data_IF_745316865380
#
_entry.id   IF_745316865380
#
_cell.length_a   1.000
_cell.length_b   1.000
_cell.length_c   1.000
_cell.angle_alpha   90.00
_cell.angle_beta   90.00
_cell.angle_gamma   90.00
#
_symmetry.space_group_name_H-M   'P 1'
#
loop_
_entity.id
_entity.type
_entity.pdbx_description
1 polymer ?
#
# COMPACT_ATOMS: atom_id res chain seq x y z
N UNK A 1 -11.10 -14.59 -19.45
CA UNK A 1 -9.93 -13.94 -18.49
C UNK A 1 -9.97 -14.85 -17.85
N UNK A 2 -9.16 -15.70 -17.25
CA UNK A 2 -8.52 -16.73 -16.45
C UNK A 2 -8.49 -16.03 -14.90
N UNK A 3 -8.98 -16.68 -14.11
CA UNK A 3 -8.93 -16.41 -12.75
C UNK A 3 -7.03 -15.90 -12.13
N UNK A 4 -6.45 -16.21 -12.41
CA UNK A 4 -5.02 -15.57 -12.74
C UNK A 4 -4.82 -14.30 -12.95
N UNK A 5 -5.47 -13.73 -13.87
CA UNK A 5 -4.91 -12.91 -14.80
C UNK A 5 -6.31 -11.71 -14.11
N UNK A 6 -6.94 -11.86 -13.26
CA UNK A 6 -7.90 -11.02 -12.61
C UNK A 6 -7.58 -10.97 -11.45
N UNK A 7 -6.15 -11.92 -10.74
CA UNK A 7 -5.73 -12.17 -9.75
C UNK A 7 -4.55 -10.79 -9.57
N UNK A 8 -4.11 -11.01 -10.68
CA UNK A 8 -2.62 -10.17 -11.13
C UNK A 8 -3.15 -8.65 -11.37
N UNK A 9 -4.16 -8.81 -11.84
CA UNK A 9 -4.65 -6.93 -11.83
C UNK A 9 -4.97 -6.54 -10.76
N UNK A 10 -5.30 -7.43 -9.71
CA UNK A 10 -6.15 -6.94 -8.44
C UNK A 10 -4.65 -6.42 -7.54
N UNK A 11 -3.17 -7.40 -7.63
CA UNK A 11 -2.31 -7.40 -7.21
C UNK A 11 -1.97 -5.87 -7.56
N UNK A 12 -1.48 -6.17 -8.89
CA UNK A 12 -0.59 -4.67 -9.38
C UNK A 12 -1.55 -3.20 -8.81
N UNK A 13 -3.24 -3.33 -9.01
CA UNK A 13 -3.81 -2.45 -8.67
C UNK A 13 -3.87 -1.67 -7.64
N UNK A 14 -3.27 -2.86 -6.35
CA UNK A 14 -3.05 -2.39 -4.86
C UNK A 14 -1.54 -2.17 -4.88
N UNK A 15 -0.42 -2.39 -5.40
CA UNK A 15 0.91 -2.12 -5.83
C UNK A 15 1.04 -0.73 -6.62
N UNK A 16 0.33 -0.65 -7.23
CA UNK A 16 -0.07 1.27 -7.92
C UNK A 16 -0.36 2.02 -7.09
N UNK A 17 -1.44 1.82 -6.20
CA UNK A 17 -1.98 2.78 -5.68
C UNK A 17 -1.19 2.65 -4.21
N UNK A 18 0.02 1.47 -3.77
CA UNK A 18 0.70 2.08 -2.59
C UNK A 18 1.58 2.62 -2.84
N UNK A 19 2.14 2.29 -4.09
CA UNK A 19 3.39 2.91 -4.77
C UNK A 19 3.03 4.83 -4.81
N UNK A 20 1.87 5.04 -5.37
CA UNK A 20 1.19 6.58 -5.63
C UNK A 20 1.43 7.14 -3.98
N UNK A 21 0.46 6.26 -2.88
CA UNK A 21 0.80 7.21 -1.83
C UNK A 21 2.39 7.26 -1.07
N UNK A 22 2.87 6.50 -1.19
CA UNK A 22 4.95 6.50 -0.38
C UNK A 22 5.25 7.29 -1.20
N UNK A 23 5.17 7.56 -2.85
CA UNK A 23 5.73 8.27 -2.82
C UNK A 23 5.50 9.74 -2.74
N UNK A 24 3.82 10.51 -2.72
CA UNK A 24 3.10 11.08 -2.12
C UNK A 24 3.74 11.57 -0.52
N UNK A 25 3.86 10.62 0.09
CA UNK A 25 4.55 10.91 1.58
C UNK A 25 6.06 10.85 1.66
N UNK A 26 6.67 10.67 0.25
CA UNK A 26 7.84 10.79 -0.34
C UNK A 26 8.25 12.28 -0.42
N UNK A 27 7.55 13.02 -1.05
CA UNK A 27 7.51 14.05 -1.44
C UNK A 27 7.49 14.69 -0.30
N UNK A 28 6.03 14.89 0.52
CA UNK A 28 5.84 15.54 1.78
C UNK A 28 7.07 15.66 2.82
N UNK A 29 7.83 14.31 2.75
CA UNK A 29 8.99 14.46 4.20
C UNK A 29 10.48 15.43 3.10
N UNK A 30 10.34 14.72 2.03
CA UNK A 30 11.63 16.28 1.38
C UNK A 30 11.41 17.48 1.44
N UNK A 31 9.79 17.86 1.52
CA UNK A 31 9.91 19.42 1.12
C UNK A 31 9.62 19.60 2.78
N UNK A 32 9.36 19.02 4.28
CA UNK A 32 9.30 19.27 5.47
C UNK A 32 10.82 19.17 6.24
N UNK A 33 11.90 18.33 5.69
CA UNK A 33 12.90 17.86 5.83
C UNK A 33 13.50 19.12 5.33
N UNK A 34 13.63 19.70 4.29
CA UNK A 34 13.72 20.62 3.41
C UNK A 34 13.96 22.15 4.04
N UNK A 35 13.03 22.35 4.90
CA UNK A 35 12.39 23.62 5.79
C UNK A 35 13.15 23.25 6.93
N UNK A 36 13.03 22.43 7.64
CA UNK A 36 13.71 21.96 9.02
C UNK A 36 14.77 21.75 9.11
N UNK A 37 15.41 20.81 7.95
CA UNK A 37 17.14 20.63 8.45
C UNK A 37 17.41 20.66 7.02
N UNK A 38 17.65 21.39 6.48
CA UNK A 38 18.18 21.75 4.62
C UNK A 38 19.59 20.97 4.76
N UNK A 39 20.58 20.57 5.90
CA UNK A 39 21.50 20.10 6.09
C UNK A 39 21.46 18.72 5.85
N UNK A 40 20.31 18.07 6.12
CA UNK A 40 20.05 16.64 6.40
C UNK A 40 19.69 16.04 4.96
N UNK A 41 19.72 16.73 3.79
CA UNK A 41 19.08 16.40 2.46
C UNK A 41 20.71 16.55 1.89
N UNK A 42 21.14 15.42 1.18
CA UNK A 42 22.78 15.58 0.42
C UNK A 42 22.10 16.16 -0.92
N UNK A 43 23.66 16.37 -0.93
CA UNK A 43 23.63 17.26 -3.04
C UNK A 43 23.00 16.53 -3.87
N UNK A 44 21.72 16.63 -4.41
CA UNK A 44 21.76 15.54 -5.40
C UNK A 44 20.51 14.62 -5.23
N UNK A 45 20.17 14.59 -4.07
CA UNK A 45 18.37 13.88 -3.07
C UNK A 45 17.11 15.04 -3.30
N UNK A 46 17.07 15.29 -4.33
CA UNK A 46 15.51 16.44 -4.37
C UNK A 46 14.33 15.04 -4.15
N UNK A 47 13.11 16.20 -3.94
CA UNK A 47 11.93 15.69 -3.45
C UNK A 47 11.71 14.51 -4.71
N UNK A 48 12.21 14.39 -5.88
CA UNK A 48 11.72 13.55 -6.73
C UNK A 48 12.48 12.14 -6.40
N UNK A 49 13.84 12.25 -6.46
CA UNK A 49 14.37 11.05 -6.23
C UNK A 49 13.86 10.02 -4.39
N UNK A 50 13.40 10.85 -3.45
CA UNK A 50 13.21 10.82 -2.65
C UNK A 50 11.65 10.22 -2.75
N UNK A 51 10.68 10.50 -3.48
CA UNK A 51 9.56 10.21 -4.19
C UNK A 51 9.43 9.28 -4.84
N UNK A 52 10.36 8.43 -5.57
CA UNK A 52 10.89 7.33 -6.30
C UNK A 52 10.84 6.36 -5.80
N UNK A 53 12.31 6.48 -4.45
CA UNK A 53 12.52 5.34 -4.01
C UNK A 53 11.76 5.07 -2.77
N UNK A 54 10.79 6.12 -2.94
CA UNK A 54 9.56 5.49 -1.49
C UNK A 54 8.64 5.22 -2.24
N UNK A 55 8.21 5.33 -3.56
CA UNK A 55 7.63 4.71 -4.35
C UNK A 55 7.33 3.37 -5.06
N UNK A 56 8.80 3.05 -5.44
CA UNK A 56 8.75 1.48 -5.38
C UNK A 56 9.11 1.04 -4.37
N UNK A 57 9.12 1.34 -3.03
CA UNK A 57 9.06 1.02 -1.62
C UNK A 57 7.46 0.09 -1.61
N UNK A 58 6.91 1.70 -1.87
CA UNK A 58 5.17 1.31 -1.49
C UNK A 58 4.82 -0.04 -2.82
N UNK A 59 5.09 0.41 -3.74
CA UNK A 59 4.70 -0.59 -4.66
C UNK A 59 5.34 -1.92 -4.65
N UNK A 60 5.90 -2.53 -3.86
CA UNK A 60 6.62 -3.93 -3.74
C UNK A 60 5.79 -3.91 -2.45
N UNK A 61 5.57 -3.75 -1.43
CA UNK A 61 4.39 -3.84 -0.06
C UNK A 61 3.19 -4.15 -0.43
N UNK A 62 2.57 -2.75 -1.75
CA UNK A 62 1.64 -3.48 -2.02
C UNK A 62 1.46 -4.88 -2.63
N UNK A 63 1.84 -5.38 -3.08
CA UNK A 63 2.46 -6.67 -4.41
C UNK A 63 2.66 -7.75 -3.02
N UNK A 64 3.17 -7.32 -1.93
CA UNK A 64 3.49 -8.37 -1.00
C UNK A 64 2.09 -8.20 -0.13
N UNK A 65 1.68 -7.08 0.13
CA UNK A 65 0.60 -7.34 1.02
C UNK A 65 -1.01 -7.54 0.17
N UNK A 66 -0.94 -7.83 -0.95
CA UNK A 66 -1.75 -8.18 -2.37
C UNK A 66 -1.73 -9.64 -2.23
N UNK A 67 -0.35 -10.52 -2.12
CA UNK A 67 -0.12 -11.87 -2.26
C UNK A 67 0.01 -12.41 -0.87
N UNK A 68 0.16 -12.11 0.31
CA UNK A 68 -0.05 -12.38 1.40
C UNK A 68 -1.39 -12.36 2.12
N UNK A 69 -2.23 -11.37 1.53
CA UNK A 69 -3.70 -11.58 1.54
C UNK A 69 -4.41 -12.93 0.75
N UNK A 70 -3.85 -12.89 -0.13
CA UNK A 70 -4.52 -13.85 -1.29
C UNK A 70 -3.93 -15.30 -0.83
N UNK A 71 -2.83 -15.56 0.28
CA UNK A 71 -2.59 -16.77 0.17
C UNK A 71 -3.65 -17.00 1.95
N UNK A 72 -3.53 -15.91 2.64
CA UNK A 72 -4.52 -16.06 4.20
C UNK A 72 -5.51 -15.90 4.09
N UNK A 73 -6.35 -15.46 2.73
CA UNK A 73 -7.47 -14.80 2.57
C UNK A 73 -8.48 -15.57 1.52
N UNK A 74 -7.79 -16.28 0.63
CA UNK A 74 -7.72 -16.21 -0.52
C UNK A 74 -9.27 -17.41 -0.86
N UNK A 75 -9.65 -17.76 -0.21
CA UNK A 75 -10.83 -18.62 -0.33
C UNK A 75 -12.45 -17.73 0.47
N UNK A 76 -11.68 -16.61 1.31
CA UNK A 76 -13.14 -15.68 1.39
C UNK A 76 -13.38 -14.18 0.90
N UNK A 77 -14.59 -14.17 0.81
CA UNK A 77 -14.68 -13.18 -0.24
C UNK A 77 -14.63 -11.84 0.68
N UNK A 78 -14.50 -10.63 -0.62
CA UNK A 78 -14.24 -9.18 0.22
C UNK A 78 -15.03 -8.90 1.10
N UNK A 79 -16.16 -9.26 1.66
CA UNK A 79 -17.38 -8.71 2.54
C UNK A 79 -17.05 -9.75 3.63
N UNK A 80 -16.44 -10.61 3.44
CA UNK A 80 -15.71 -11.63 4.57
C UNK A 80 -14.56 -11.33 5.69
N UNK A 81 -13.99 -10.46 4.65
CA UNK A 81 -12.77 -10.00 5.47
C UNK A 81 -12.28 -9.37 6.93
N UNK A 82 -12.37 -9.57 7.50
CA UNK A 82 -11.96 -8.83 8.85
C UNK A 82 -11.12 -8.30 8.83
N UNK A 83 -11.89 -6.50 8.52
CA UNK A 83 -11.04 -4.67 8.99
C UNK A 83 -9.57 -5.15 9.83
N UNK A 84 -9.55 -5.96 10.67
CA UNK A 84 -8.27 -5.96 11.70
C UNK A 84 -7.82 -6.76 11.21
N UNK A 85 -7.94 -7.86 11.03
CA UNK A 85 -6.61 -9.02 10.27
C UNK A 85 -6.19 -8.68 9.35
N UNK A 86 -6.59 -7.50 8.21
CA UNK A 86 -6.51 -6.87 7.10
C UNK A 86 -5.15 -5.58 7.43
N UNK A 87 -5.81 -5.05 8.92
CA UNK A 87 -5.28 -3.70 9.19
C UNK A 87 -3.89 -5.04 10.17
N UNK A 88 -3.79 -5.96 10.41
CA UNK A 88 -2.70 -7.14 11.24
C UNK A 88 -1.60 -7.13 10.03
N UNK A 89 -2.43 -7.75 9.15
CA UNK A 89 -1.41 -8.49 7.51
C UNK A 89 -0.80 -6.96 7.45
N UNK A 90 -1.76 -5.99 7.26
CA UNK A 90 -0.64 -4.26 6.56
C UNK A 90 0.24 -3.97 7.66
N UNK A 91 -0.04 -3.86 8.51
CA UNK A 91 1.33 -3.58 9.79
C UNK A 91 2.10 -4.42 9.67
N UNK A 92 2.13 -5.82 9.65
CA UNK A 92 3.01 -6.89 9.76
C UNK A 92 4.07 -6.46 8.52
N UNK A 93 3.57 -6.51 7.20
CA UNK A 93 4.12 -6.60 5.96
C UNK A 93 4.98 -4.69 5.80
N UNK A 94 4.49 -3.97 6.12
CA UNK A 94 5.18 -2.58 5.94
C UNK A 94 6.09 -2.98 7.45
N UNK A 95 6.28 -3.26 8.29
CA UNK A 95 7.00 -2.85 9.99
C UNK A 95 7.70 -3.83 9.26
N UNK A 96 7.75 -5.09 8.48
CA UNK A 96 8.81 -6.00 7.70
C UNK A 96 9.81 -5.76 7.15
N UNK A 97 9.02 -4.16 6.32
CA UNK A 97 10.33 -3.83 5.32
C UNK A 97 11.71 -3.06 5.83
N UNK A 98 11.56 -1.93 6.78
CA UNK A 98 13.13 -1.71 6.95
C UNK A 98 13.90 -3.25 7.60
N UNK A 99 13.65 -3.96 7.94
CA UNK A 99 14.58 -5.43 8.21
C UNK A 99 15.03 -6.18 6.97
N UNK A 100 13.93 -6.06 5.78
CA UNK A 100 14.20 -6.76 4.55
C UNK A 100 14.79 -5.64 4.19
N UNK A 101 15.46 -4.32 3.94
CA UNK A 101 16.38 -3.12 3.13
C UNK A 101 17.32 -2.89 3.86
N UNK A 102 17.77 -3.26 4.99
CA UNK A 102 18.95 -2.75 6.22
C UNK A 102 18.93 -1.90 7.03
N UNK A 103 16.84 -1.27 6.95
CA UNK A 103 16.86 0.16 7.58
C UNK A 103 17.06 0.13 8.98
N UNK A 104 16.78 0.85 10.07
CA UNK A 104 16.82 1.06 11.66
C UNK A 104 15.16 0.95 11.84
N UNK A 105 15.08 -0.58 13.16
CA UNK A 105 13.93 -1.24 13.11
C UNK A 105 12.95 -0.25 13.80
N UNK A 106 13.45 0.97 13.97
CA UNK A 106 12.74 2.16 14.45
C UNK A 106 11.99 2.55 13.74
N UNK A 107 11.91 2.90 12.38
CA UNK A 107 11.75 2.80 10.79
C UNK A 107 10.15 1.77 11.00
N UNK A 108 9.81 0.83 11.54
CA UNK A 108 8.99 0.20 11.62
C UNK A 108 7.60 0.27 12.41
N UNK A 109 8.25 0.79 13.19
CA UNK A 109 7.07 1.85 14.25
C UNK A 109 6.18 3.14 13.45
N UNK A 110 6.57 3.30 12.56
CA UNK A 110 6.20 4.11 11.71
C UNK A 110 5.39 3.88 10.21
N UNK A 111 6.26 2.58 9.83
CA UNK A 111 5.41 2.02 8.90
C UNK A 111 4.48 1.20 8.70
N UNK A 112 4.54 0.71 10.21
CA UNK A 112 3.51 -0.69 10.17
C UNK A 112 2.43 0.14 10.83
N UNK A 113 2.21 1.11 11.21
CA UNK A 113 0.53 1.59 11.11
C UNK A 113 -0.11 2.51 10.18
N UNK A 114 1.29 2.95 9.30
CA UNK A 114 0.68 3.08 7.49
C UNK A 114 -0.12 2.46 7.01
N UNK A 115 1.22 1.38 6.98
CA UNK A 115 0.95 -0.13 6.45
C UNK A 115 -0.52 -0.45 6.67
N UNK A 116 -1.19 -0.82 8.08
CA UNK A 116 -2.01 -1.18 8.47
C UNK A 116 -3.65 -0.35 7.90
N UNK A 117 -3.16 1.55 8.25
CA UNK A 117 -4.06 2.21 7.70
C UNK A 117 -4.56 1.74 6.06
N UNK A 118 -3.28 1.83 5.17
CA UNK A 118 -3.91 1.59 3.20
C UNK A 118 -4.07 0.26 3.38
N UNK A 119 -3.48 -0.64 4.26
CA UNK A 119 -4.52 -1.54 3.96
C UNK A 119 -5.67 -1.90 4.10
N UNK A 120 -6.21 -1.18 5.11
CA UNK A 120 -7.83 -1.26 5.31
C UNK A 120 -8.54 -0.12 4.42
N UNK A 121 -8.00 0.95 4.25
CA UNK A 121 -8.20 1.52 3.37
C UNK A 121 -8.49 1.34 1.74
N UNK A 122 -7.75 0.60 1.67
CA UNK A 122 -7.89 -0.10 0.26
C UNK A 122 -9.26 -1.82 0.54
N UNK A 123 -9.02 -2.41 1.47
CA UNK A 123 -10.47 -3.08 1.21
C UNK A 123 -11.40 -2.25 1.74
N UNK A 124 -11.73 -1.12 2.14
CA UNK A 124 -12.91 -0.35 2.36
C UNK A 124 -13.36 0.15 1.19
N UNK A 125 -12.35 0.47 0.09
CA UNK A 125 -12.34 1.21 -1.18
C UNK A 125 -13.17 0.15 -2.15
N UNK A 126 -12.52 -1.20 -1.75
CA UNK A 126 -13.10 -2.06 -2.72
C UNK A 126 -14.02 -2.45 -2.54
N UNK A 127 -14.64 -2.52 -1.09
CA UNK A 127 -16.04 -2.97 -1.00
C UNK A 127 -17.12 -2.09 -1.13
N UNK A 128 -16.88 -0.70 -1.29
CA UNK A 128 -17.56 0.61 -1.87
C UNK A 128 -18.00 0.06 -3.40
N UNK A 129 -16.82 0.01 -3.95
CA UNK A 129 -16.85 -0.20 -5.22
C UNK A 129 -17.82 -1.66 -5.78
N UNK A 130 -17.68 -2.64 -4.92
CA UNK A 130 -18.31 -3.62 -5.35
C UNK A 130 -19.80 -3.06 -5.01
N UNK A 131 -20.47 -3.00 -3.98
CA UNK A 131 -21.98 -2.14 -3.77
C UNK A 131 -22.16 -1.26 -5.04
N UNK A 132 -21.16 -0.56 -5.15
CA UNK A 132 -22.04 0.13 -6.17
C UNK A 132 -22.03 -0.36 -7.69
N UNK A 133 -21.28 -1.49 -7.90
CA UNK A 133 -21.60 -2.11 -9.42
C UNK A 133 -22.92 -3.63 -8.97
N UNK A 134 -23.35 -3.97 -7.89
CA UNK A 134 -24.66 -4.34 -7.86
C UNK A 134 -25.95 -3.57 -7.74
N UNK A 135 -25.66 -2.17 -7.24
CA UNK A 135 -26.54 -1.33 -7.43
C UNK A 135 -26.97 -0.73 -8.97
N UNK A 136 -26.22 -0.71 -10.02
CA UNK A 136 -26.43 -0.85 -11.27
C UNK A 136 -26.87 -1.87 -12.35
N UNK A 137 -27.93 -3.10 -12.24
CA UNK A 137 -28.14 -3.92 -12.64
C UNK A 137 -29.00 -3.79 -14.11
N UNK A 138 -28.92 -2.90 -14.40
CA UNK A 138 -30.00 -2.32 -15.90
C UNK A 138 -29.21 -1.26 -16.97
N UNK A 139 -27.91 -1.43 -17.11
CA UNK A 139 -27.19 -0.73 -18.23
C UNK A 139 -26.78 -1.75 -19.27
N UNK A 140 -26.93 -2.83 -19.31
CA UNK A 140 -26.55 -3.96 -20.02
C UNK A 140 -27.57 -4.35 -20.31
N UNK A 141 -28.60 -4.30 -20.69
CA UNK A 141 -29.58 -4.78 -21.75
C UNK A 141 -29.76 -4.10 -22.75
#
# INVERSE_FOLDING_TARGET
MTTLARRLRGALGIGVTWGVLWAGIGVLLALIVGVVRPDDIDPGEGPGKIAAILGLVGWFAGLGFAGLLSLAEGRRTIHELSLGRVALWGFLGAAALPLLTGADASVGVITGPLGALFATASVAAARRGALRESERPGLLE
#
